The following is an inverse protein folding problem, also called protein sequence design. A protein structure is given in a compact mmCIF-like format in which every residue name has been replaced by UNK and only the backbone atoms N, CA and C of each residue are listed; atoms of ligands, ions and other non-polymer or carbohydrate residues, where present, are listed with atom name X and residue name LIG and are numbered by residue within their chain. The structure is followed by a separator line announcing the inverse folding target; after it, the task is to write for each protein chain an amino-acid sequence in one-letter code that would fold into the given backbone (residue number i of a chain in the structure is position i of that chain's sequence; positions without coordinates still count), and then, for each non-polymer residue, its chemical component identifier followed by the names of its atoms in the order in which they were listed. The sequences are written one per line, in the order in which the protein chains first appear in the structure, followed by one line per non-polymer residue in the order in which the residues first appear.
data_IF_725038736266
#
_entry.id   IF_725038736266
#
_cell.length_a   1.000
_cell.length_b   1.000
_cell.length_c   1.000
_cell.angle_alpha   90.00
_cell.angle_beta   90.00
_cell.angle_gamma   90.00
#
_symmetry.space_group_name_H-M   'P 1'
#
loop_
_entity.id
_entity.type
_entity.pdbx_description
1 polymer ?
#
# COMPACT_ATOMS: atom_id res chain seq x y z
N UNK A 1 11.85 -2.25 0.45
CA UNK A 1 11.00 -0.94 0.27
C UNK A 1 10.90 -0.41 1.32
N UNK A 2 11.41 1.01 1.68
CA UNK A 2 10.85 2.05 2.61
C UNK A 2 9.69 2.82 1.77
N UNK A 3 8.70 2.78 2.66
CA UNK A 3 7.49 3.30 2.38
C UNK A 3 7.73 4.67 3.42
N UNK A 4 7.01 5.58 3.10
CA UNK A 4 6.95 7.05 4.04
C UNK A 4 5.83 7.94 3.33
N UNK A 5 4.32 7.47 3.61
CA UNK A 5 3.46 8.24 3.13
C UNK A 5 3.43 9.19 4.69
N UNK A 6 3.38 8.90 5.78
CA UNK A 6 2.53 8.92 6.97
C UNK A 6 2.75 11.00 7.54
N UNK A 7 3.66 11.92 7.19
CA UNK A 7 3.10 12.45 7.11
C UNK A 7 1.99 13.30 6.44
N UNK A 8 1.50 12.69 5.62
CA UNK A 8 0.21 12.86 4.51
C UNK A 8 -0.98 12.11 5.49
N UNK A 9 -1.05 10.56 6.08
CA UNK A 9 -2.04 9.72 6.36
C UNK A 9 -2.32 10.12 7.67
N UNK A 10 -0.98 10.35 8.31
CA UNK A 10 -1.30 10.66 9.55
C UNK A 10 -1.11 11.89 10.80
N UNK A 11 -0.63 12.58 9.51
CA UNK A 11 0.10 14.09 10.30
C UNK A 11 1.26 13.99 10.60
N UNK A 12 2.05 15.31 10.48
CA UNK A 12 3.72 14.95 10.96
C UNK A 12 4.05 15.09 12.24
N UNK A 13 3.41 16.07 12.94
CA UNK A 13 3.87 15.49 14.63
C UNK A 13 3.81 14.33 14.91
N UNK A 14 2.78 13.05 14.55
CA UNK A 14 2.38 11.79 14.95
C UNK A 14 3.29 11.38 14.68
N UNK A 15 4.42 11.46 13.37
CA UNK A 15 4.64 10.62 12.68
C UNK A 15 6.41 10.61 13.12
N UNK A 16 6.71 11.45 13.13
CA UNK A 16 8.40 12.42 13.19
C UNK A 16 8.70 13.47 14.57
N UNK A 17 7.35 14.06 15.29
CA UNK A 17 8.37 14.26 16.48
C UNK A 17 9.31 13.72 17.59
N UNK A 18 9.25 12.09 17.30
CA UNK A 18 9.99 11.71 18.11
C UNK A 18 11.56 11.58 17.38
N UNK A 19 12.02 11.61 15.89
CA UNK A 19 12.88 12.21 15.21
C UNK A 19 12.65 12.92 14.36
N UNK A 20 13.21 14.08 14.80
CA UNK A 20 13.03 15.38 14.12
C UNK A 20 13.68 15.16 12.42
N UNK A 21 14.27 14.90 12.41
CA UNK A 21 15.09 14.46 10.74
C UNK A 21 14.09 14.29 9.89
N UNK A 22 13.20 13.26 10.41
CA UNK A 22 12.04 13.01 9.82
C UNK A 22 11.25 13.99 8.95
N UNK A 23 11.49 15.06 9.49
CA UNK A 23 10.54 16.53 8.62
C UNK A 23 11.20 16.40 7.38
N UNK A 24 12.53 16.42 7.55
CA UNK A 24 13.42 16.10 5.79
C UNK A 24 13.29 15.35 4.86
N UNK A 25 12.77 15.32 3.75
CA UNK A 25 12.73 14.43 2.60
C UNK A 25 13.51 13.83 2.76
N UNK A 26 14.95 14.84 2.48
CA UNK A 26 15.87 14.13 2.32
C UNK A 26 16.65 13.19 3.03
N UNK A 27 16.28 13.02 4.72
CA UNK A 27 16.54 11.79 5.42
C UNK A 27 16.08 10.86 4.94
N UNK A 28 14.78 10.57 4.29
CA UNK A 28 14.15 9.57 4.53
C UNK A 28 15.03 8.70 3.18
N UNK A 29 15.28 10.15 2.19
CA UNK A 29 16.25 9.25 0.92
C UNK A 29 17.76 8.50 1.34
N UNK A 30 18.20 9.74 2.41
CA UNK A 30 19.44 8.85 3.10
C UNK A 30 19.49 7.79 3.33
N UNK A 31 18.22 7.43 4.54
CA UNK A 31 18.13 6.05 5.53
C UNK A 31 17.57 5.20 4.63
N UNK A 32 16.50 5.11 3.42
CA UNK A 32 16.81 4.31 2.53
C UNK A 32 18.06 3.56 1.62
N UNK A 33 18.61 4.62 1.28
CA UNK A 33 20.16 4.75 0.50
C UNK A 33 21.08 3.87 1.47
N UNK A 34 21.15 4.58 2.51
CA UNK A 34 22.41 4.12 3.50
C UNK A 34 21.86 2.45 4.19
N UNK A 35 20.76 2.17 4.23
CA UNK A 35 20.11 0.81 4.47
C UNK A 35 21.01 -0.24 3.50
N UNK A 36 20.59 0.02 2.03
CA UNK A 36 20.99 -0.74 1.16
C UNK A 36 19.35 -1.19 0.32
N UNK A 37 18.53 -0.49 0.84
CA UNK A 37 17.00 -0.80 0.43
C UNK A 37 16.79 -1.07 -1.20
N UNK A 38 15.96 -1.83 -1.25
CA UNK A 38 15.39 -1.92 -2.77
C UNK A 38 14.62 -1.12 -3.49
N UNK A 39 14.14 0.12 -2.41
CA UNK A 39 13.15 0.83 -3.31
C UNK A 39 12.96 1.98 -2.02
N UNK A 40 12.67 3.36 -2.63
CA UNK A 40 11.96 4.33 -1.79
C UNK A 40 10.59 4.60 -2.46
N UNK A 41 9.82 4.80 -1.63
CA UNK A 41 8.44 4.91 -2.22
C UNK A 41 7.47 5.99 -1.28
N UNK A 42 7.48 7.35 -1.75
CA UNK A 42 6.59 8.64 -1.22
C UNK A 42 5.92 8.93 -2.11
N UNK A 43 4.61 9.91 -1.17
CA UNK A 43 3.89 10.89 -2.32
C UNK A 43 5.14 12.06 -3.09
N UNK A 44 4.48 12.79 -4.01
CA UNK A 44 4.65 13.67 -4.97
C UNK A 44 5.58 14.21 -4.29
N UNK A 45 5.26 15.04 -3.74
CA UNK A 45 6.06 16.27 -2.99
C UNK A 45 7.30 15.97 -2.33
N UNK A 46 6.92 14.57 -1.44
CA UNK A 46 8.46 14.05 -1.06
C UNK A 46 9.62 13.57 -2.36
N UNK A 47 8.71 13.18 -2.75
CA UNK A 47 10.03 12.79 -4.11
C UNK A 47 10.48 13.94 -5.16
N UNK A 48 9.40 14.75 -5.17
CA UNK A 48 10.24 16.34 -5.54
C UNK A 48 11.19 16.63 -5.12
N UNK A 49 10.77 16.74 -3.55
CA UNK A 49 12.13 17.46 -2.89
C UNK A 49 13.46 16.58 -2.78
N UNK A 50 13.54 15.45 -3.29
CA UNK A 50 14.96 14.79 -3.76
C UNK A 50 15.53 14.15 -4.93
N UNK A 51 14.40 13.91 -5.60
CA UNK A 51 14.52 13.12 -6.68
C UNK A 51 15.86 13.57 -7.87
N UNK A 52 16.59 14.85 -7.58
CA UNK A 52 17.48 15.60 -8.75
C UNK A 52 18.48 15.48 -7.86
N UNK A 53 18.47 15.51 -6.28
CA UNK A 53 19.77 15.11 -5.32
C UNK A 53 20.48 13.62 -5.55
N UNK A 54 19.14 13.01 -4.92
CA UNK A 54 19.71 11.48 -5.76
C UNK A 54 19.17 10.46 -6.49
N UNK A 55 19.57 11.20 -7.56
CA UNK A 55 19.33 10.61 -8.86
C UNK A 55 20.08 9.62 -9.36
N UNK A 56 19.45 8.15 -9.47
CA UNK A 56 20.19 7.15 -9.70
C UNK A 56 20.22 6.26 -8.48
N UNK A 57 20.51 7.17 -7.10
CA UNK A 57 21.32 6.01 -5.93
C UNK A 57 20.44 5.28 -5.77
N UNK A 58 18.88 4.68 -5.85
CA UNK A 58 17.64 3.82 -5.35
C UNK A 58 16.83 4.27 -6.38
N UNK A 59 16.28 2.95 -6.68
CA UNK A 59 14.76 3.36 -7.01
C UNK A 59 13.22 3.73 -6.21
N UNK A 60 12.97 4.80 -7.17
CA UNK A 60 11.40 5.21 -6.83
C UNK A 60 10.43 4.93 -6.64
N UNK A 61 9.47 5.04 -6.27
CA UNK A 61 7.94 4.62 -6.46
C UNK A 61 6.90 5.56 -5.56
N UNK A 62 6.24 6.23 -6.73
CA UNK A 62 5.41 7.34 -6.42
C UNK A 62 4.18 6.61 -5.96
N UNK A 63 4.14 7.14 -4.95
CA UNK A 63 2.48 6.80 -3.81
C UNK A 63 1.50 7.45 -4.88
N UNK A 64 0.56 7.45 -5.86
CA UNK A 64 -0.23 8.41 -6.22
C UNK A 64 -1.67 8.33 -5.92
N UNK A 65 -1.67 7.64 -5.09
CA UNK A 65 -2.95 7.73 -4.10
C UNK A 65 -2.53 7.71 -3.05
N UNK A 66 -3.35 8.98 -1.91
CA UNK A 66 -3.38 9.40 -0.33
C UNK A 66 -4.93 9.24 0.17
N UNK A 67 -4.98 9.46 1.98
CA UNK A 67 -5.46 9.67 2.51
C UNK A 67 -5.50 10.37 3.73
N UNK A 68 -6.24 11.09 4.80
CA UNK A 68 -5.76 11.05 5.91
C UNK A 68 -6.69 10.75 7.23
N UNK A 69 -6.09 11.10 8.16
CA UNK A 69 -6.30 10.95 9.65
C UNK A 69 -7.94 11.81 10.37
N UNK A 70 -7.24 12.97 9.47
CA UNK A 70 -8.95 14.46 9.63
C UNK A 70 -9.90 13.74 9.30
N UNK A 71 -10.30 12.77 8.10
CA UNK A 71 -11.41 12.33 7.23
C UNK A 71 -11.91 11.45 8.99
N UNK A 72 -13.49 11.55 8.74
CA UNK A 72 -14.29 11.06 10.25
C UNK A 72 -15.02 9.88 9.42
N UNK A 73 -14.31 9.01 7.96
CA UNK A 73 -15.22 7.91 7.37
C UNK A 73 -15.02 7.37 7.86
N UNK A 74 -15.64 6.03 8.87
CA UNK A 74 -15.20 4.83 9.13
C UNK A 74 -15.81 3.84 7.78
N UNK A 75 -16.84 3.73 7.72
CA UNK A 75 -17.37 2.61 7.07
C UNK A 75 -16.46 2.83 5.72
N UNK A 76 -16.62 3.79 4.86
CA UNK A 76 -15.98 3.91 3.72
C UNK A 76 -14.70 4.69 3.55
N UNK A 77 -14.01 4.13 4.00
CA UNK A 77 -12.46 4.49 4.42
C UNK A 77 -12.11 4.77 2.61
N UNK A 78 -11.36 5.83 2.16
CA UNK A 78 -11.13 6.01 0.71
C UNK A 78 -10.13 6.73 0.22
N UNK A 79 -8.99 6.88 -0.84
CA UNK A 79 -8.42 7.11 -1.33
C UNK A 79 -8.17 8.29 -2.11
N UNK A 80 -7.83 9.65 -2.09
CA UNK A 80 -7.75 10.13 -3.44
C UNK A 80 -6.53 10.30 -4.19
N UNK A 81 -6.95 10.18 -5.38
CA UNK A 81 -5.46 10.19 -6.37
C UNK A 81 -4.92 11.60 -6.11
N UNK A 82 -3.20 11.37 -6.07
CA UNK A 82 -2.59 12.55 -5.38
C UNK A 82 -1.34 12.38 -5.87
N UNK A 83 -1.25 11.99 -7.30
CA UNK A 83 -0.10 11.88 -8.13
C UNK A 83 -0.47 10.91 -9.81
N UNK A 84 0.21 11.38 -10.46
CA UNK A 84 0.26 10.70 -11.82
C UNK A 84 1.10 10.12 -12.47
N UNK A 85 0.73 9.25 -13.54
CA UNK A 85 2.01 8.49 -14.38
C UNK A 85 2.68 9.55 -14.66
N UNK A 86 2.73 10.58 -15.51
CA UNK A 86 3.34 11.37 -16.17
C UNK A 86 4.49 11.85 -15.10
N UNK A 87 3.76 12.33 -13.63
CA UNK A 87 4.53 12.81 -12.60
C UNK A 87 5.93 11.91 -12.36
N UNK A 88 5.06 10.58 -12.39
CA UNK A 88 6.24 9.72 -12.11
C UNK A 88 7.27 8.89 -12.97
N UNK A 89 7.34 8.90 -14.43
CA UNK A 89 8.06 9.51 -15.49
C UNK A 89 9.26 11.25 -15.17
N UNK A 90 8.47 11.64 -15.39
CA UNK A 90 9.26 13.04 -14.99
C UNK A 90 10.27 12.95 -13.81
N UNK A 91 10.00 12.04 -12.63
CA UNK A 91 10.78 11.94 -11.14
C UNK A 91 11.74 11.11 -11.38
N UNK A 92 11.80 10.23 -12.70
CA UNK A 92 12.60 9.05 -12.89
C UNK A 92 12.44 7.89 -11.87
N UNK A 93 11.14 7.87 -11.50
CA UNK A 93 10.26 6.80 -10.99
C UNK A 93 10.80 5.37 -11.76
N UNK A 94 10.74 4.34 -11.04
CA UNK A 94 10.80 3.08 -11.64
C UNK A 94 9.46 2.31 -11.36
N UNK A 95 8.53 2.70 -10.50
CA UNK A 95 6.90 1.85 -10.35
C UNK A 95 6.28 3.03 -9.55
N UNK A 96 4.92 3.32 -10.33
CA UNK A 96 3.60 3.64 -9.48
C UNK A 96 3.40 2.97 -8.21
N UNK A 97 2.75 3.00 -7.15
CA UNK A 97 1.99 2.45 -6.03
C UNK A 97 0.41 3.35 -5.60
N UNK A 98 -0.16 2.60 -5.00
CA UNK A 98 -1.25 2.71 -4.52
C UNK A 98 -1.48 1.97 -3.31
N UNK A 99 -2.84 2.74 -2.32
CA UNK A 99 -3.53 2.18 -1.47
C UNK A 99 -5.03 1.83 -1.56
N UNK A 100 -5.13 0.24 -1.52
CA UNK A 100 -6.63 0.05 -1.80
C UNK A 100 -7.03 -0.52 -0.28
N UNK A 101 -8.37 -0.30 -0.18
CA UNK A 101 -9.31 -0.63 1.09
C UNK A 101 -10.10 -2.01 0.69
N UNK A 102 -9.96 -2.94 0.09
CA UNK A 102 -11.10 -3.85 0.34
C UNK A 102 -11.50 -4.29 1.63
N UNK A 103 -13.13 -3.78 1.24
CA UNK A 103 -14.61 -3.78 2.29
C UNK A 103 -14.63 -2.47 2.73
N UNK A 104 -14.27 -1.20 2.23
CA UNK A 104 -14.38 -0.30 1.78
C UNK A 104 -16.05 -0.32 0.87
N UNK A 105 -17.36 0.89 1.56
CA UNK A 105 -18.31 0.95 0.25
C UNK A 105 -17.56 1.72 -0.89
N UNK A 106 -16.41 2.10 -0.86
CA UNK A 106 -15.84 2.73 -1.91
C UNK A 106 -14.75 2.08 -2.65
N UNK A 107 -14.44 0.49 -2.23
CA UNK A 107 -13.46 -0.14 -2.75
C UNK A 107 -13.44 0.01 -4.14
N UNK A 108 -14.46 -0.38 -5.11
CA UNK A 108 -14.87 -0.61 -6.33
C UNK A 108 -14.55 0.73 -6.94
N UNK A 109 -14.83 1.81 -6.63
CA UNK A 109 -14.71 3.29 -7.13
C UNK A 109 -12.64 3.28 -7.34
N UNK A 110 -12.07 2.74 -5.93
CA UNK A 110 -10.84 3.01 -5.20
C UNK A 110 -10.03 2.07 -7.03
N UNK A 111 -10.37 1.08 -6.81
CA UNK A 111 -10.30 -0.52 -7.97
C UNK A 111 -10.26 0.37 -9.50
N UNK A 112 -11.57 0.66 -9.62
CA UNK A 112 -11.77 1.25 -10.84
C UNK A 112 -10.91 2.46 -11.40
N UNK A 113 -10.24 3.55 -10.48
CA UNK A 113 -9.11 4.35 -10.63
C UNK A 113 -8.04 3.73 -10.70
N UNK A 114 -7.16 2.88 -9.78
CA UNK A 114 -6.17 1.89 -10.30
C UNK A 114 -6.33 1.32 -10.93
N UNK A 115 -7.27 0.93 -11.89
CA UNK A 115 -7.32 0.27 -13.04
C UNK A 115 -6.16 0.74 -14.55
N UNK A 116 -7.00 2.06 -13.97
CA UNK A 116 -6.72 3.13 -15.59
C UNK A 116 -5.51 3.42 -15.75
N UNK A 117 -4.86 3.95 -14.12
CA UNK A 117 -3.88 4.12 -13.89
C UNK A 117 -2.13 3.17 -14.22
N UNK A 118 -2.91 2.04 -13.47
CA UNK A 118 -1.67 0.52 -13.86
C UNK A 118 -1.51 0.34 -14.99
N UNK A 119 -3.15 0.64 -15.83
CA UNK A 119 -2.40 0.21 -17.20
C UNK A 119 -1.64 1.37 -18.35
N UNK A 120 -2.02 2.77 -17.99
CA UNK A 120 -0.66 3.85 -18.20
C UNK A 120 0.80 3.50 -17.65
N UNK A 121 0.53 2.84 -16.31
CA UNK A 121 1.74 2.62 -15.74
C UNK A 121 3.07 1.70 -16.63
N UNK A 122 2.31 0.73 -16.53
CA UNK A 122 2.61 -0.45 -17.70
C UNK A 122 3.03 -0.10 -18.57
N UNK A 123 1.85 0.71 -19.59
CA UNK A 123 2.36 1.24 -21.09
C UNK A 123 4.12 2.01 -21.22
N UNK A 124 3.89 2.65 -20.28
CA UNK A 124 5.08 3.52 -20.10
C UNK A 124 6.56 3.00 -19.74
N UNK A 125 6.15 1.37 -19.17
CA UNK A 125 7.02 0.50 -18.23
C UNK A 125 7.46 0.78 -17.07
N UNK A 126 6.67 1.46 -16.17
CA UNK A 126 6.40 1.19 -14.91
C UNK A 126 6.12 0.32 -13.83
N UNK A 127 6.90 -0.64 -12.73
CA UNK A 127 5.83 -1.42 -12.19
C UNK A 127 5.00 -0.86 -11.55
N UNK A 128 3.42 -1.71 -10.87
CA UNK A 128 2.90 -1.53 -10.09
C UNK A 128 3.10 -2.43 -8.65
N UNK A 129 2.63 -1.00 -7.93
CA UNK A 129 2.87 -1.89 -6.41
C UNK A 129 1.53 -1.48 -5.61
N UNK A 130 1.11 -2.67 -5.12
CA UNK A 130 -0.51 -2.44 -4.47
C UNK A 130 -0.62 -2.28 -3.14
N UNK A 131 -0.66 -1.76 -2.06
CA UNK A 131 -0.61 -1.57 -0.70
C UNK A 131 -2.38 -2.31 -0.51
N UNK A 132 -2.59 -3.64 -0.26
CA UNK A 132 -3.86 -3.93 -0.01
C UNK A 132 -4.37 -4.10 1.34
N UNK A 133 -5.37 -3.24 1.96
CA UNK A 133 -5.15 -3.31 3.62
C UNK A 133 -6.96 -3.04 3.51
N UNK A 134 -7.34 -4.42 4.37
CA UNK A 134 -8.72 -4.97 4.39
C UNK A 134 -9.39 -3.50 5.46
N UNK A 135 -10.47 -2.66 4.82
CA UNK A 135 -10.94 -1.84 6.34
C UNK A 135 -12.15 -1.48 5.78
N UNK A 136 -13.08 -0.92 6.65
CA UNK A 136 -14.45 -0.36 6.60
C UNK A 136 -15.28 -1.46 6.02
N UNK A 137 -16.61 -0.83 5.81
CA UNK A 137 -17.99 -2.03 5.81
C UNK A 137 -17.71 -2.79 6.77
N UNK A 138 -18.09 -3.53 6.85
CA UNK A 138 -18.78 -5.17 8.03
C UNK A 138 -17.01 -5.74 8.69
N UNK A 139 -16.16 -5.22 8.09
CA UNK A 139 -15.20 -6.22 8.54
C UNK A 139 -14.60 -5.48 10.18
N UNK A 140 -14.62 -6.58 10.69
CA UNK A 140 -14.06 -6.58 12.45
C UNK A 140 -12.86 -5.67 12.46
N UNK A 141 -12.55 -5.65 13.03
CA UNK A 141 -10.91 -5.09 13.81
C UNK A 141 -9.78 -6.10 13.91
N UNK A 142 -10.53 -7.33 14.02
CA UNK A 142 -9.89 -8.34 14.02
C UNK A 142 -9.36 -8.97 12.47
N UNK A 143 -10.93 -8.70 11.94
CA UNK A 143 -11.01 -9.24 9.99
C UNK A 143 -9.93 -8.65 9.15
N UNK A 144 -9.33 -7.74 9.54
CA UNK A 144 -8.44 -6.27 9.01
C UNK A 144 -7.33 -7.36 8.91
N UNK A 145 -7.02 -8.29 9.55
CA UNK A 145 -5.89 -9.37 9.66
C UNK A 145 -5.81 -10.64 9.76
N UNK A 146 -7.42 -11.19 9.49
CA UNK A 146 -7.71 -12.78 9.25
C UNK A 146 -7.59 -13.41 8.42
N UNK A 147 -7.17 -14.24 8.10
CA UNK A 147 -6.35 -15.10 7.11
C UNK A 147 -6.67 -14.94 5.53
N UNK A 148 -8.45 -15.30 5.70
CA UNK A 148 -9.34 -15.37 4.44
C UNK A 148 -9.46 -13.98 4.11
N UNK A 149 -9.65 -12.74 4.65
CA UNK A 149 -9.57 -11.14 4.09
C UNK A 149 -8.32 -10.51 4.05
N UNK A 150 -6.91 -11.31 4.50
CA UNK A 150 -5.66 -10.50 3.58
C UNK A 150 -5.24 -11.44 2.52
N UNK A 151 -5.77 -12.69 2.75
CA UNK A 151 -6.02 -13.68 1.52
C UNK A 151 -6.56 -13.06 0.27
N UNK A 152 -8.10 -12.82 0.36
CA UNK A 152 -8.50 -12.40 -0.71
C UNK A 152 -8.34 -10.86 -1.05
N UNK A 153 -7.80 -10.39 0.06
CA UNK A 153 -7.37 -8.42 -0.55
C UNK A 153 -5.72 -8.69 -0.93
N UNK A 154 -5.08 -9.54 -1.03
CA UNK A 154 -3.84 -10.21 -2.20
C UNK A 154 -4.49 -10.42 -3.22
N UNK A 155 -5.38 -11.47 -3.25
CA UNK A 155 -5.59 -11.71 -4.63
C UNK A 155 -6.72 -10.64 -5.58
N UNK A 156 -7.33 -9.89 -4.95
CA UNK A 156 -7.71 -8.88 -5.55
C UNK A 156 -6.33 -7.69 -5.86
N UNK A 157 -5.90 -7.33 -5.63
CA UNK A 157 -4.61 -6.56 -5.61
C UNK A 157 -3.80 -7.74 -7.02
N UNK A 158 -3.60 -8.83 -7.07
CA UNK A 158 -2.78 -9.56 -8.12
C UNK A 158 -3.87 -9.47 -9.47
N UNK A 159 -5.00 -9.55 -9.27
CA UNK A 159 -5.94 -9.84 -10.39
C UNK A 159 -6.27 -8.35 -11.20
N UNK A 160 -5.96 -6.95 -10.27
CA UNK A 160 -5.97 -6.15 -11.06
C UNK A 160 -4.72 -5.50 -11.31
N UNK A 161 -3.71 -6.69 -11.74
CA UNK A 161 -2.72 -6.78 -12.15
C UNK A 161 -1.56 -5.89 -11.50
N UNK A 162 -1.40 -5.91 -9.98
CA UNK A 162 0.18 -5.55 -9.17
C UNK A 162 1.12 -6.22 -9.67
N UNK A 163 2.36 -6.07 -9.43
CA UNK A 163 3.71 -7.13 -9.44
C UNK A 163 4.10 -6.94 -8.30
N UNK A 164 3.83 -6.35 -7.57
CA UNK A 164 4.19 -6.09 -6.22
C UNK A 164 3.50 -5.77 -5.15
N UNK A 165 2.75 -6.73 -4.50
CA UNK A 165 1.65 -6.59 -3.19
C UNK A 165 2.37 -6.53 -1.99
N UNK A 166 1.58 -5.38 -0.88
CA UNK A 166 2.17 -5.10 0.13
C UNK A 166 0.46 -5.73 1.10
N UNK A 167 0.54 -6.87 2.05
CA UNK A 167 -0.51 -6.86 2.75
C UNK A 167 0.11 -6.56 4.41
N UNK A 168 -0.72 -7.02 5.13
CA UNK A 168 0.04 -7.05 6.97
C UNK A 168 -0.23 -8.60 7.16
N UNK A 169 0.94 -9.07 7.60
CA UNK A 169 1.15 -10.65 8.14
C UNK A 169 -0.51 -11.36 8.54
N UNK A 170 -0.89 -12.46 7.83
CA UNK A 170 -2.19 -12.64 8.68
C UNK A 170 -2.08 -13.55 10.00
N UNK A 171 -3.00 -13.03 10.82
CA UNK A 171 -3.41 -13.84 11.80
C UNK A 171 -4.21 -15.09 11.75
N UNK A 172 -4.44 -16.06 12.55
CA UNK A 172 -5.14 -17.26 12.44
C UNK A 172 -6.67 -17.01 13.29
N UNK A 173 -6.97 -15.81 12.44
CA UNK A 173 -8.57 -15.35 12.95
C UNK A 173 -9.38 -15.87 11.34
N UNK A 174 -10.27 -15.68 11.34
CA UNK A 174 -11.10 -16.30 9.96
C UNK A 174 -12.38 -15.38 10.34
N UNK A 175 -12.93 -14.66 9.45
CA UNK A 175 -13.79 -13.67 9.60
C UNK A 175 -15.37 -13.94 9.12
N UNK A 176 -15.21 -14.80 7.60
CA UNK A 176 -15.96 -15.03 6.50
C UNK A 176 -16.71 -16.52 7.39
N UNK A 177 -18.10 -16.91 7.63
CA UNK A 177 -18.50 -18.46 7.98
C UNK A 177 -18.20 -19.03 6.73
N UNK A 178 -18.55 -18.22 5.63
CA UNK A 178 -18.33 -19.75 4.13
C UNK A 178 -16.74 -20.04 4.06
N UNK A 179 -15.61 -18.57 4.18
CA UNK A 179 -14.66 -19.23 4.46
C UNK A 179 -14.13 -20.22 5.66
N UNK A 180 -14.87 -20.06 6.58
CA UNK A 180 -14.17 -21.13 7.72
C UNK A 180 -14.96 -22.36 7.37
N UNK A 181 -15.99 -22.68 6.41
CA UNK A 181 -16.55 -24.06 6.62
C UNK A 181 -15.07 -24.81 5.83
N UNK A 182 -14.70 -23.75 4.55
CA UNK A 182 -13.69 -24.52 3.51
C UNK A 182 -12.71 -25.06 3.85
N UNK A 183 -12.13 -23.67 4.80
CA UNK A 183 -10.82 -24.09 6.00
C UNK A 183 -10.73 -25.55 6.44
N UNK A 184 -11.93 -26.01 7.23
CA UNK A 184 -12.21 -26.97 8.05
C UNK A 184 -11.82 -27.91 7.15
N UNK A 185 -13.29 -27.98 6.07
CA UNK A 185 -13.41 -28.62 5.34
C UNK A 185 -12.15 -29.48 4.41
N UNK A 186 -11.41 -28.78 3.56
CA UNK A 186 -10.35 -29.28 3.32
C UNK A 186 -9.39 -29.30 3.96
N UNK A 187 -9.73 -28.82 5.25
CA UNK A 187 -8.26 -29.47 6.47
C UNK A 187 -7.13 -28.21 6.24
N UNK A 188 -7.56 -26.81 6.04
CA UNK A 188 -6.31 -25.71 5.61
C UNK A 188 -5.30 -25.32 6.99
N UNK A 189 -3.99 -25.39 7.18
CA UNK A 189 -3.29 -25.43 8.15
C UNK A 189 -3.41 -23.96 8.00
N UNK A 190 -3.67 -23.37 9.41
CA UNK A 190 -3.07 -21.82 9.73
C UNK A 190 -2.77 -21.52 11.07
N UNK A 191 -1.71 -22.71 11.85
CA UNK A 191 -1.35 -22.61 13.22
C UNK A 191 -0.35 -22.21 12.67
N UNK A 192 0.39 -21.95 12.41
CA UNK A 192 1.75 -21.26 12.54
C UNK A 192 1.94 -20.12 11.05
N UNK A 193 2.62 -19.05 11.21
CA UNK A 193 2.73 -17.84 9.90
C UNK A 193 3.57 -18.92 9.15
N UNK A 194 4.29 -19.60 8.94
CA UNK A 194 4.32 -20.10 7.37
C UNK A 194 3.32 -20.75 6.61
N UNK A 195 2.44 -21.35 7.71
CA UNK A 195 1.39 -21.95 6.96
C UNK A 195 0.22 -20.87 6.74
N UNK A 196 0.09 -19.70 7.47
CA UNK A 196 -0.13 -18.96 6.94
C UNK A 196 0.09 -18.07 5.36
N UNK A 197 1.18 -18.03 5.35
CA UNK A 197 1.81 -17.25 4.41
C UNK A 197 1.58 -18.03 2.80
N UNK A 198 1.44 -19.76 3.10
CA UNK A 198 1.16 -20.57 2.07
C UNK A 198 -0.59 -20.20 0.85
N UNK A 199 -1.51 -19.57 1.96
CA UNK A 199 -2.67 -19.52 1.35
C UNK A 199 -2.94 -18.63 1.36
#
# INVERSE_FOLDING_TARGET
ILPVDQGFEHGPARSFAKNEDGYDPHYHFKLAINAGLSAFAAPLGMLEAGADTFAGQIPLIMKVNSSNSLSREKYSPSQAITGSVSEAIRLGCSAIGFTIYPGSDAALDMISDIQDMALEAKSAGLAVVVWSYPRGGDISKEGETAIDIVAYAAHMAALVGAHIIKVKPPTSHIELEEAKKVYIDENILIDTLSNRIKH
#
